data_IF_863295403696
#
_entry.id   IF_863295403696
#
_cell.length_a   1.000
_cell.length_b   1.000
_cell.length_c   1.000
_cell.angle_alpha   90.00
_cell.angle_beta   90.00
_cell.angle_gamma   90.00
#
_symmetry.space_group_name_H-M   'P 1'
#
loop_
_entity.id
_entity.type
_entity.pdbx_description
1 polymer ?
#
# COMPACT_ATOMS: atom_id res chain seq x y z
N UNK A 1 -8.85 -25.07 -26.80
CA UNK A 1 -7.45 -24.47 -26.21
C UNK A 1 -8.14 -23.56 -25.45
N UNK A 2 -7.84 -23.41 -24.02
CA UNK A 2 -8.54 -22.08 -23.04
C UNK A 2 -7.51 -21.10 -23.48
N UNK A 3 -6.35 -20.91 -24.26
CA UNK A 3 -6.09 -19.78 -24.54
C UNK A 3 -7.08 -19.11 -26.00
N UNK A 4 -7.19 -19.95 -26.82
CA UNK A 4 -8.66 -19.31 -27.72
C UNK A 4 -9.35 -19.05 -27.67
N UNK A 5 -9.88 -19.47 -27.13
CA UNK A 5 -11.16 -19.64 -25.86
C UNK A 5 -11.22 -17.49 -24.91
N UNK A 6 -10.42 -17.54 -24.31
CA UNK A 6 -9.47 -16.36 -23.49
C UNK A 6 -9.81 -14.96 -24.43
N UNK A 7 -8.78 -15.42 -26.06
CA UNK A 7 -8.92 -14.33 -26.91
C UNK A 7 -10.45 -13.90 -27.93
N UNK A 8 -10.98 -14.91 -27.69
CA UNK A 8 -12.45 -15.00 -28.39
C UNK A 8 -13.06 -14.28 -27.68
N UNK A 9 -13.18 -14.45 -26.17
CA UNK A 9 -13.67 -13.90 -25.08
C UNK A 9 -13.45 -12.14 -25.42
N UNK A 10 -11.95 -12.25 -25.18
CA UNK A 10 -11.55 -10.55 -25.12
C UNK A 10 -11.96 -9.99 -26.22
N UNK A 11 -12.13 -10.03 -27.82
CA UNK A 11 -12.66 -9.51 -29.00
C UNK A 11 -14.15 -9.73 -28.56
N UNK A 12 -15.04 -10.14 -27.90
CA UNK A 12 -16.33 -10.22 -27.83
C UNK A 12 -16.29 -9.22 -26.81
N UNK A 13 -15.69 -9.05 -25.91
CA UNK A 13 -15.77 -8.02 -24.80
C UNK A 13 -15.39 -6.28 -24.73
N UNK A 14 -14.47 -6.33 -26.44
CA UNK A 14 -13.93 -5.49 -26.18
C UNK A 14 -14.45 -4.19 -26.37
N UNK A 15 -15.42 -4.10 -26.88
CA UNK A 15 -16.28 -2.97 -26.97
C UNK A 15 -17.51 -2.71 -25.97
N UNK A 16 -17.71 -3.50 -25.16
CA UNK A 16 -18.83 -4.30 -24.02
C UNK A 16 -18.32 -2.95 -23.20
N UNK A 17 -19.50 -2.56 -21.88
CA UNK A 17 -19.12 -1.50 -21.24
C UNK A 17 -17.99 -2.82 -19.64
N UNK A 18 -17.79 -3.82 -19.77
CA UNK A 18 -17.05 -4.54 -19.28
C UNK A 18 -15.81 -5.33 -20.26
N UNK A 19 -14.55 -5.05 -19.74
CA UNK A 19 -13.69 -5.78 -20.06
C UNK A 19 -12.92 -7.35 -19.98
N UNK A 20 -12.47 -8.38 -20.68
CA UNK A 20 -12.22 -8.80 -19.95
C UNK A 20 -10.28 -9.09 -20.09
N UNK A 21 -9.90 -8.60 -18.96
CA UNK A 21 -8.13 -8.19 -18.48
C UNK A 21 -7.59 -9.24 -17.88
N UNK A 22 -6.11 -8.98 -18.04
CA UNK A 22 -5.52 -9.55 -17.14
C UNK A 22 -4.83 -8.91 -15.80
N UNK A 23 -5.15 -9.51 -14.48
CA UNK A 23 -4.84 -8.41 -13.53
C UNK A 23 -4.48 -9.21 -12.62
N UNK A 24 -3.16 -9.14 -11.87
CA UNK A 24 -2.38 -10.02 -10.51
C UNK A 24 -2.23 -11.31 -11.33
N UNK A 25 -1.68 -11.45 -13.06
CA UNK A 25 -1.73 -12.74 -13.32
C UNK A 25 -2.90 -13.58 -13.22
N UNK A 26 -4.35 -13.35 -13.06
CA UNK A 26 -5.88 -13.73 -13.11
C UNK A 26 -6.60 -12.82 -13.90
N UNK A 27 -7.68 -13.82 -14.84
CA UNK A 27 -8.55 -13.05 -15.76
C UNK A 27 -10.16 -12.54 -14.73
N UNK A 28 -9.74 -11.15 -15.54
CA UNK A 28 -11.34 -11.05 -14.54
C UNK A 28 -12.05 -9.72 -15.49
N UNK A 29 -13.23 -9.38 -15.71
CA UNK A 29 -13.96 -8.93 -16.47
C UNK A 29 -13.55 -7.39 -14.87
N UNK A 30 -13.71 -6.49 -15.71
CA UNK A 30 -13.47 -4.81 -15.11
C UNK A 30 -14.60 -3.70 -15.99
N UNK A 31 -14.96 -2.89 -15.30
CA UNK A 31 -15.51 -1.58 -16.10
C UNK A 31 -14.34 -1.34 -17.06
N UNK A 32 -15.25 -1.23 -18.18
CA UNK A 32 -14.73 -0.54 -19.26
C UNK A 32 -13.99 1.06 -18.75
N UNK A 33 -13.03 1.26 -19.23
CA UNK A 33 -11.69 2.69 -18.56
C UNK A 33 -13.11 4.14 -19.03
N UNK A 34 -13.36 3.94 -20.66
CA UNK A 34 -14.63 5.27 -21.07
C UNK A 34 -15.65 5.29 -19.93
N UNK A 35 -15.99 4.32 -19.29
CA UNK A 35 -17.31 3.86 -17.98
C UNK A 35 -16.85 4.17 -16.81
N UNK A 36 -15.32 4.79 -16.48
CA UNK A 36 -14.89 4.89 -15.20
C UNK A 36 -15.97 5.94 -14.26
N UNK A 37 -16.23 7.54 -15.05
CA UNK A 37 -16.71 8.28 -14.45
C UNK A 37 -17.75 7.89 -13.95
N UNK A 38 -18.91 6.98 -14.52
CA UNK A 38 -20.11 6.35 -13.87
C UNK A 38 -19.85 5.66 -12.55
N UNK A 39 -18.93 5.10 -12.18
CA UNK A 39 -18.83 4.43 -10.98
C UNK A 39 -18.26 5.05 -10.09
N UNK A 40 -17.54 6.35 -10.08
CA UNK A 40 -17.10 7.36 -9.10
C UNK A 40 -18.62 8.05 -8.66
N UNK A 41 -19.77 8.18 -9.48
CA UNK A 41 -20.92 9.01 -8.73
C UNK A 41 -21.31 7.83 -7.88
N UNK A 42 -21.47 6.82 -7.88
CA UNK A 42 -22.27 5.81 -7.09
C UNK A 42 -21.22 5.48 -5.80
N UNK A 43 -20.18 6.18 -5.58
CA UNK A 43 -19.35 5.82 -4.72
C UNK A 43 -19.98 6.40 -3.32
N UNK A 44 -20.54 5.76 -2.31
CA UNK A 44 -20.25 5.84 -1.44
C UNK A 44 -19.48 6.73 -0.68
N UNK A 45 -19.79 8.38 0.53
CA UNK A 45 -17.98 8.36 1.03
C UNK A 45 -17.15 7.28 1.58
N UNK A 46 -16.10 6.72 0.27
CA UNK A 46 -14.94 6.13 0.92
C UNK A 46 -14.22 6.76 1.71
N UNK A 47 -13.53 6.04 3.11
CA UNK A 47 -12.62 6.55 3.70
C UNK A 47 -11.24 6.89 2.75
N UNK A 48 -10.60 8.05 2.83
CA UNK A 48 -9.69 8.33 1.38
C UNK A 48 -8.01 8.29 2.29
N UNK A 49 -7.19 7.74 1.69
CA UNK A 49 -5.73 7.67 2.41
C UNK A 49 -5.32 8.83 2.70
N UNK A 50 -4.87 9.39 3.40
CA UNK A 50 -3.89 10.57 4.20
C UNK A 50 -2.65 10.53 2.80
N UNK A 51 -2.58 12.10 3.06
CA UNK A 51 -0.91 12.65 2.14
C UNK A 51 0.03 10.95 2.52
N UNK A 52 0.28 10.97 3.86
CA UNK A 52 1.66 10.25 4.25
C UNK A 52 1.04 8.95 4.16
N UNK A 53 -0.35 8.25 4.06
CA UNK A 53 -0.36 7.21 3.82
C UNK A 53 -0.34 7.04 2.43
N UNK A 54 -0.56 7.48 1.52
CA UNK A 54 -0.10 7.70 0.30
C UNK A 54 1.09 7.88 -0.40
N UNK A 55 1.95 8.54 0.45
CA UNK A 55 3.43 8.28 -0.36
C UNK A 55 4.34 7.22 0.31
N UNK A 56 3.79 6.66 1.85
CA UNK A 56 4.43 5.28 2.55
C UNK A 56 4.00 4.59 1.63
N UNK A 57 2.93 4.10 1.03
CA UNK A 57 2.40 3.32 -0.22
C UNK A 57 3.84 3.06 -1.35
N UNK A 58 3.13 4.29 -1.95
CA UNK A 58 4.57 4.43 -3.04
C UNK A 58 5.45 3.49 -3.12
N UNK A 59 6.24 4.64 -1.79
CA UNK A 59 7.79 4.12 -1.15
C UNK A 59 7.51 2.79 -1.13
N UNK A 60 6.65 2.28 -0.27
CA UNK A 60 7.02 0.52 -0.35
C UNK A 60 6.78 0.09 -1.61
N UNK A 61 5.68 0.30 -2.75
CA UNK A 61 5.65 -0.53 -3.65
C UNK A 61 6.86 -0.11 -4.91
N UNK A 62 7.31 1.33 -5.26
CA UNK A 62 8.78 1.36 -5.17
C UNK A 62 9.75 0.20 -5.36
N UNK A 63 10.38 -0.07 -4.16
CA UNK A 63 11.29 -0.15 -3.35
C UNK A 63 10.94 -1.39 -2.42
N UNK A 64 9.96 -1.96 -2.64
CA UNK A 64 9.84 -3.26 -1.90
C UNK A 64 11.04 -4.37 -1.89
N UNK A 65 11.44 -5.48 -1.18
CA UNK A 65 11.21 -5.64 0.49
C UNK A 65 11.95 -4.11 1.18
N UNK A 66 10.89 -3.69 1.41
CA UNK A 66 11.56 -2.13 2.15
C UNK A 66 11.45 -2.13 3.78
N UNK A 67 12.37 -1.59 4.64
CA UNK A 67 11.56 -1.36 5.73
C UNK A 67 11.35 -0.25 6.53
N UNK A 68 11.54 0.08 7.73
CA UNK A 68 10.40 1.49 8.06
C UNK A 68 11.45 2.79 8.15
N UNK A 69 12.66 1.95 8.57
CA UNK A 69 13.65 3.00 8.63
C UNK A 69 14.45 3.72 6.99
N UNK A 70 13.93 2.65 6.48
CA UNK A 70 14.30 2.68 4.70
C UNK A 70 13.31 4.03 4.07
N UNK A 71 12.26 3.90 4.56
CA UNK A 71 10.42 4.64 4.43
C UNK A 71 10.84 5.80 4.99
N UNK A 72 11.49 6.02 5.94
CA UNK A 72 11.33 7.29 6.90
C UNK A 72 12.85 7.99 6.08
N UNK A 73 14.07 7.06 5.74
CA UNK A 73 14.95 8.02 4.93
C UNK A 73 14.60 8.49 3.71
N UNK A 74 13.87 7.59 2.65
CA UNK A 74 13.36 7.99 1.60
C UNK A 74 12.47 9.28 1.56
N UNK A 75 11.53 9.51 2.79
CA UNK A 75 10.51 10.43 2.69
C UNK A 75 10.91 11.75 3.20
N UNK A 76 12.24 12.16 3.91
CA UNK A 76 12.99 12.11 5.23
C UNK A 76 12.06 12.91 6.48
N UNK A 77 10.80 12.18 6.48
CA UNK A 77 10.48 12.36 7.99
C UNK A 77 10.10 11.22 8.27
N UNK A 78 9.69 11.01 9.97
CA UNK A 78 9.12 9.77 10.74
C UNK A 78 7.84 9.43 10.41
N UNK A 79 7.40 7.79 9.84
CA UNK A 79 6.42 7.32 9.71
C UNK A 79 5.91 7.07 11.23
N UNK A 80 4.47 7.38 11.41
CA UNK A 80 3.75 7.00 12.30
C UNK A 80 3.01 5.22 12.69
N UNK A 81 3.11 4.98 13.44
CA UNK A 81 3.31 3.84 13.62
C UNK A 81 1.67 3.31 12.67
N UNK A 82 0.48 4.14 13.02
CA UNK A 82 -1.02 4.01 12.48
C UNK A 82 -0.89 4.11 10.67
N UNK A 83 0.36 4.86 10.31
CA UNK A 83 0.17 4.87 9.02
C UNK A 83 -0.18 3.77 8.17
N UNK A 84 1.27 2.89 8.81
CA UNK A 84 1.31 1.36 7.99
C UNK A 84 0.28 0.55 8.62
N UNK A 85 0.08 0.52 9.90
CA UNK A 85 -1.25 -0.05 10.02
C UNK A 85 -3.00 0.08 9.59
N UNK A 86 -2.33 1.12 8.76
CA UNK A 86 -3.79 0.96 8.10
C UNK A 86 -3.65 0.93 7.16
N UNK A 87 -2.65 1.25 5.94
CA UNK A 87 -2.06 0.13 4.64
C UNK A 87 -1.85 -1.26 4.95
N UNK A 88 -2.23 -1.77 6.06
CA UNK A 88 -1.94 -3.20 6.32
C UNK A 88 -3.51 -3.77 6.38
N UNK A 89 -4.38 -3.02 7.06
CA UNK A 89 -5.79 -3.14 7.09
C UNK A 89 -6.41 -3.40 5.43
N UNK A 90 -6.15 -2.20 4.76
CA UNK A 90 -6.60 -1.97 3.20
C UNK A 90 -6.04 -3.59 2.73
N UNK A 91 -5.13 -4.13 3.59
CA UNK A 91 -4.58 -5.26 2.88
C UNK A 91 -3.65 -5.39 1.69
N UNK A 92 -3.53 -4.37 1.40
CA UNK A 92 -2.60 -3.48 0.57
C UNK A 92 -1.16 -3.72 0.54
N UNK A 93 -0.84 -3.43 1.94
CA UNK A 93 0.57 -4.10 2.43
C UNK A 93 0.62 -4.90 3.24
N UNK A 94 1.45 -6.23 3.55
CA UNK A 94 1.93 -7.19 4.08
C UNK A 94 3.53 -7.30 4.78
N UNK A 95 3.52 -7.88 5.70
CA UNK A 95 4.95 -8.24 6.47
C UNK A 95 5.79 -9.05 4.89
N UNK A 96 7.20 -8.53 4.76
CA UNK A 96 7.61 -9.60 3.50
C UNK A 96 8.93 -10.47 4.38
N UNK A 97 9.43 -10.22 5.32
CA UNK A 97 10.06 -11.35 6.11
C UNK A 97 11.13 -10.06 6.93
N UNK A 98 12.48 -10.44 6.99
CA UNK A 98 13.07 -9.38 7.95
C UNK A 98 14.92 -9.37 7.48
N UNK A 99 15.26 -8.45 7.04
CA UNK A 99 16.40 -7.91 6.76
C UNK A 99 17.42 -8.55 7.67
N UNK A 100 18.99 -9.17 7.05
CA UNK A 100 19.70 -9.80 7.36
C UNK A 100 20.98 -8.63 7.98
N UNK A 101 20.63 -7.57 8.48
CA UNK A 101 21.47 -6.82 9.20
C UNK A 101 21.15 -6.33 10.96
N UNK A 102 21.95 -5.90 11.45
CA UNK A 102 22.06 -5.97 12.58
C UNK A 102 20.00 -5.56 13.38
N UNK A 103 19.82 -5.74 14.71
CA UNK A 103 18.14 -5.48 14.54
C UNK A 103 17.29 -6.32 13.55
N UNK A 104 17.59 -7.15 12.86
CA UNK A 104 16.53 -7.72 11.90
C UNK A 104 15.83 -7.10 11.32
N UNK A 105 15.69 -6.06 11.00
CA UNK A 105 14.28 -4.89 11.06
C UNK A 105 13.56 -5.67 9.67
N UNK A 106 11.61 -5.74 10.29
CA UNK A 106 10.58 -6.22 9.71
C UNK A 106 10.90 -5.42 8.43
N UNK A 107 10.45 -6.23 6.94
CA UNK A 107 10.37 -5.59 5.65
C UNK A 107 9.31 -5.74 5.37
N UNK A 108 8.52 -4.48 4.47
CA UNK A 108 7.07 -4.79 4.08
C UNK A 108 7.24 -4.38 2.36
N UNK A 109 5.75 -5.08 1.89
CA UNK A 109 5.68 -5.15 0.26
C UNK A 109 4.66 -5.19 0.24
N UNK A 110 4.08 -4.93 -1.02
CA UNK A 110 2.61 -4.88 -1.62
C UNK A 110 2.27 -6.32 -1.89
N UNK A 111 0.57 -5.72 -2.02
CA UNK A 111 -0.20 -7.49 -1.97
C UNK A 111 -0.69 -7.98 -3.45
N UNK A 112 -1.50 -8.74 -3.42
CA UNK A 112 -1.85 -9.36 -4.25
C UNK A 112 -3.41 -8.38 -4.65
N UNK A 113 -4.25 -8.27 -3.38
CA UNK A 113 -4.80 -7.13 -3.29
C UNK A 113 -4.41 -5.16 -3.52
N UNK A 114 -3.02 -5.03 -3.42
CA UNK A 114 -2.31 -4.08 -3.99
C UNK A 114 -2.79 -3.71 -5.92
N UNK A 115 -2.42 -5.08 -6.04
CA UNK A 115 -2.15 -4.99 -8.07
C UNK A 115 -3.68 -5.04 -8.16
N UNK A 116 -4.27 -5.64 -8.12
CA UNK A 116 -5.87 -6.34 -8.30
C UNK A 116 -6.71 -4.69 -7.90
N UNK A 117 -6.52 -3.75 -7.19
CA UNK A 117 -6.93 -2.40 -6.92
C UNK A 117 -6.51 -1.42 -7.70
N UNK A 118 -5.02 -1.42 -8.66
CA UNK A 118 -4.82 -0.52 -9.30
C UNK A 118 -4.77 -1.37 -10.73
N UNK A 119 -4.74 -2.29 -10.49
CA UNK A 119 -5.23 -3.11 -12.07
C UNK A 119 -3.75 -3.12 -12.87
N UNK A 120 -3.00 -3.62 -12.26
CA UNK A 120 -1.87 -3.90 -12.41
C UNK A 120 -1.30 -5.66 -12.51
N UNK A 121 -0.73 -6.14 -13.67
CA UNK A 121 -0.47 -7.92 -13.29
C UNK A 121 0.67 -8.14 -12.58
N UNK A 122 1.48 -7.30 -12.73
CA UNK A 122 2.76 -7.12 -11.80
C UNK A 122 3.17 -5.97 -11.39
N UNK A 123 4.05 -5.45 -10.33
CA UNK A 123 4.49 -5.06 -9.80
C UNK A 123 5.52 -3.89 -10.49
N UNK A 124 6.06 -4.98 -11.54
CA UNK A 124 6.88 -4.21 -12.60
C UNK A 124 6.48 -3.64 -13.51
N UNK A 125 4.95 -3.46 -14.19
CA UNK A 125 3.86 -2.56 -14.57
C UNK A 125 3.98 -1.05 -13.76
N UNK A 126 4.35 -0.92 -12.79
CA UNK A 126 4.48 0.34 -11.97
C UNK A 126 4.90 1.61 -12.76
N UNK A 127 4.22 2.79 -13.50
CA UNK A 127 4.65 3.61 -14.53
C UNK A 127 6.75 4.09 -13.67
N UNK A 128 7.25 4.21 -14.71
CA UNK A 128 8.45 4.65 -14.35
C UNK A 128 8.52 5.90 -14.42
N UNK A 129 10.00 6.59 -13.58
CA UNK A 129 9.89 8.08 -13.38
C UNK A 129 10.04 8.43 -14.84
N UNK A 130 10.12 8.25 -16.32
CA UNK A 130 9.71 8.77 -17.32
C UNK A 130 8.39 8.74 -17.53
N UNK A 131 7.49 7.95 -16.96
CA UNK A 131 6.47 7.99 -17.71
C UNK A 131 5.52 9.24 -16.65
N UNK A 132 5.93 9.16 -15.38
CA UNK A 132 5.57 10.06 -14.63
C UNK A 132 5.92 11.82 -14.99
N UNK A 133 6.84 11.55 -15.38
CA UNK A 133 7.73 12.60 -15.99
C UNK A 133 6.43 13.51 -16.81
N UNK A 134 6.34 12.69 -17.90
CA UNK A 134 5.38 12.90 -19.16
C UNK A 134 4.32 13.29 -18.79
N UNK A 135 3.99 12.18 -17.42
CA UNK A 135 2.40 12.90 -17.18
C UNK A 135 2.53 13.87 -16.51
N UNK A 136 3.41 14.91 -16.24
CA UNK A 136 3.11 15.87 -15.24
C UNK A 136 3.26 15.67 -13.95
N UNK A 137 3.32 14.40 -13.46
CA UNK A 137 3.01 14.47 -11.99
C UNK A 137 4.50 13.90 -10.74
N UNK A 138 5.93 14.74 -11.40
CA UNK A 138 6.97 15.31 -10.61
C UNK A 138 6.58 16.56 -10.20
N UNK A 139 5.75 17.27 -10.45
CA UNK A 139 5.75 18.52 -10.42
C UNK A 139 5.54 18.97 -8.56
N UNK A 140 5.64 18.22 -8.05
CA UNK A 140 5.17 18.14 -6.76
C UNK A 140 3.58 18.51 -6.81
N UNK A 141 2.91 18.71 -7.33
CA UNK A 141 0.79 19.11 -7.32
C UNK A 141 0.57 17.79 -7.73
N UNK A 142 -0.56 17.58 -7.04
CA UNK A 142 -1.57 16.51 -7.05
C UNK A 142 -2.07 16.73 -7.81
N UNK A 143 -2.76 16.44 -8.89
CA UNK A 143 -4.12 16.82 -9.77
C UNK A 143 -5.13 17.14 -8.86
N UNK A 144 -5.84 18.09 -9.03
CA UNK A 144 -6.98 18.67 -7.88
C UNK A 144 -8.26 17.38 -8.06
N UNK A 145 -8.19 16.88 -6.96
CA UNK A 145 -9.13 15.56 -6.43
C UNK A 145 -8.51 14.11 -6.87
N UNK A 146 -7.07 14.28 -6.73
CA UNK A 146 -6.70 12.96 -6.75
C UNK A 146 -6.82 12.87 -5.29
N UNK A 147 -7.43 11.20 -5.46
CA UNK A 147 -7.83 10.96 -4.10
C UNK A 147 -7.86 9.11 -4.49
N UNK A 148 -6.82 8.45 -3.38
CA UNK A 148 -7.02 7.00 -3.44
C UNK A 148 -8.31 6.32 -2.51
N UNK A 149 -9.32 5.92 -3.20
CA UNK A 149 -10.39 5.53 -2.23
C UNK A 149 -10.35 3.77 -1.55
N UNK A 150 -10.45 3.61 -0.64
CA UNK A 150 -10.20 2.35 0.54
C UNK A 150 -10.88 1.68 0.24
N UNK A 151 -11.14 0.61 -0.03
CA UNK A 151 -11.74 -0.70 -0.51
C UNK A 151 -12.84 -0.71 1.14
N UNK A 152 -13.77 -0.32 1.43
CA UNK A 152 -14.62 -0.79 2.67
C UNK A 152 -15.05 -2.10 2.55
N UNK A 153 -14.93 -3.32 2.91
CA UNK A 153 -14.98 -4.13 3.66
C UNK A 153 -16.27 -3.54 4.80
N UNK A 154 -17.34 -3.62 4.74
CA UNK A 154 -18.36 -3.91 6.08
C UNK A 154 -18.48 -2.99 7.30
N UNK A 155 -18.85 -1.63 7.04
CA UNK A 155 -19.26 -0.92 7.94
C UNK A 155 -18.51 -1.22 9.37
N UNK A 156 -17.49 0.06 9.66
CA UNK A 156 -17.00 -0.01 10.94
C UNK A 156 -16.79 2.01 10.94
N UNK A 157 -17.75 2.26 11.19
CA UNK A 157 -18.24 3.80 11.55
C UNK A 157 -17.03 3.99 12.77
N UNK A 158 -16.18 5.21 12.06
CA UNK A 158 -14.57 5.20 12.83
C UNK A 158 -14.61 6.93 12.77
N UNK A 159 -15.66 7.68 13.48
CA UNK A 159 -14.55 9.24 13.18
C UNK A 159 -13.79 9.20 14.05
N UNK A 160 -12.32 9.25 13.00
CA UNK A 160 -11.00 8.89 13.05
C UNK A 160 -10.59 10.26 12.45
N UNK A 161 -10.51 11.65 12.89
CA UNK A 161 -9.35 12.26 11.89
C UNK A 161 -8.07 12.13 12.78
N UNK A 162 -7.19 11.24 11.82
CA UNK A 162 -5.80 10.90 12.04
C UNK A 162 -4.91 12.14 12.24
N UNK A 163 -4.93 12.83 13.25
CA UNK A 163 -3.88 14.02 13.35
C UNK A 163 -2.75 13.45 13.40
N UNK A 164 -1.90 13.59 12.61
CA UNK A 164 0.04 13.41 12.73
C UNK A 164 0.51 13.90 13.92
N UNK A 165 0.14 13.13 15.11
CA UNK A 165 0.60 13.51 16.31
C UNK A 165 2.27 13.00 16.00
N UNK A 166 3.13 13.84 16.10
CA UNK A 166 4.71 13.54 16.91
C UNK A 166 4.83 12.44 16.95
N UNK A 167 5.68 11.63 16.80
CA UNK A 167 6.22 10.32 17.27
C UNK A 167 6.74 10.33 18.91
N UNK A 168 5.96 10.52 19.71
CA UNK A 168 6.63 10.40 21.51
C UNK A 168 8.04 9.18 21.38
N UNK A 169 8.85 9.87 21.75
CA UNK A 169 10.10 8.94 21.95
C UNK A 169 9.94 7.91 23.09
N UNK A 170 9.34 6.77 22.63
CA UNK A 170 9.34 5.16 23.24
C UNK A 170 10.75 5.22 23.89
N UNK A 171 11.49 6.30 25.03
CA UNK A 171 12.50 5.81 26.10
C UNK A 171 12.39 4.30 26.48
N UNK A 172 13.83 3.96 26.17
CA UNK A 172 14.89 2.68 26.52
C UNK A 172 13.65 2.84 27.84
N UNK A 173 13.02 1.56 28.56
CA UNK A 173 12.64 1.06 29.15
C UNK A 173 12.49 -0.71 29.41
N UNK A 174 13.73 -1.49 28.96
CA UNK A 174 13.57 -2.45 29.10
C UNK A 174 15.72 -2.69 29.52
N UNK A 175 15.93 -2.00 30.95
CA UNK A 175 16.93 -2.36 31.04
C UNK A 175 17.79 -2.52 32.32
N UNK A 176 16.47 -2.77 33.84
CA UNK A 176 17.16 -2.89 34.94
C UNK A 176 16.24 -3.61 35.75
N UNK A 177 16.56 -4.95 35.03
CA UNK A 177 15.50 -6.11 35.71
C UNK A 177 16.39 -7.49 35.18
N UNK A 178 17.98 -7.31 35.08
CA UNK A 178 18.60 -8.44 35.06
C UNK A 178 19.83 -8.32 36.13
N UNK A 179 20.13 -6.93 37.04
CA UNK A 179 21.15 -6.77 37.48
C UNK A 179 20.87 -7.15 38.68
N UNK A 180 20.47 -8.36 39.04
CA UNK A 180 20.42 -8.28 41.12
C UNK A 180 19.66 -10.04 41.35
N UNK A 181 20.88 -10.96 40.70
CA UNK A 181 20.84 -12.24 41.74
C UNK A 181 22.20 -12.87 41.49
N UNK A 182 23.12 -12.50 41.78
CA UNK A 182 24.41 -13.53 42.24
C UNK A 182 25.31 -13.00 43.41
N UNK A 183 25.33 -13.86 44.74
CA UNK A 183 25.78 -14.34 45.51
C UNK A 183 25.29 -13.81 46.66
N UNK A 184 24.87 -14.86 47.35
CA UNK A 184 25.22 -15.21 48.90
C UNK A 184 24.89 -17.04 49.14
N UNK A 185 25.76 -17.69 49.24
CA UNK A 185 25.84 -18.54 49.97
C UNK A 185 27.23 -19.32 49.81
N UNK A 186 28.22 -19.67 50.34
CA UNK A 186 29.11 -19.88 50.93
C UNK A 186 29.43 -20.01 52.25
N UNK A 187 29.10 -21.43 52.65
CA UNK A 187 29.43 -21.99 53.79
C UNK A 187 29.60 -23.64 54.26
#
# INVERSE_FOLDING_TARGET
DVGAVIEDLQALYEKRGVNLVRVANKWMFRTAPDLSFLMERSAIEQRKLSRAAMETLAIIAYHQPVTRAEIEEIRGVSVSKGTIDVLMETSWVRLRGRKRTPGRPVTYGTTEAFLVHFGLEAVGDLPGLDDLKSAGLLDGRLPPGFEIPIPTEGGVEGDGEFEDEPAEEYGTAIDEHLAGSGDEDAE
#
